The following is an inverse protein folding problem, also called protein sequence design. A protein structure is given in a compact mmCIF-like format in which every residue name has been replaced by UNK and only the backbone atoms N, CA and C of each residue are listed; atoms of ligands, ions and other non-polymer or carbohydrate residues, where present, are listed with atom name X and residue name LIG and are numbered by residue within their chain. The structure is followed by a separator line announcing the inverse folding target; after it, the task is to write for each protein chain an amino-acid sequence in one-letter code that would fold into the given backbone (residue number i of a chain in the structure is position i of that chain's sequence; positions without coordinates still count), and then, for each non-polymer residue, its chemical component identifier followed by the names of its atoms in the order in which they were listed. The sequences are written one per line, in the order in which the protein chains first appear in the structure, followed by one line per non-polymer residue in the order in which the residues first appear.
data_IF_944118205901
#
_entry.id   IF_944118205901
#
_cell.length_a   1.000
_cell.length_b   1.000
_cell.length_c   1.000
_cell.angle_alpha   90.00
_cell.angle_beta   90.00
_cell.angle_gamma   90.00
#
_symmetry.space_group_name_H-M   'P 1'
#
loop_
_entity.id
_entity.type
_entity.pdbx_description
1 polymer ?
#
# COMPACT_ATOMS: atom_id res chain seq x y z
N UNK A 1 -82.76 23.32 -3.48
CA UNK A 1 -81.18 23.54 -3.74
C UNK A 1 -80.38 22.30 -3.39
N UNK A 2 -79.48 22.56 -4.08
CA UNK A 2 -78.22 21.66 -4.52
C UNK A 2 -77.07 21.49 -3.37
N UNK A 3 -75.62 20.38 -3.92
CA UNK A 3 -75.48 19.27 -3.88
C UNK A 3 -75.04 18.39 -2.24
N UNK A 4 -74.48 17.56 -2.84
CA UNK A 4 -73.43 16.72 -2.85
C UNK A 4 -73.44 15.29 -2.93
N UNK A 5 -72.65 14.53 -3.59
CA UNK A 5 -72.55 13.04 -3.38
C UNK A 5 -71.32 12.84 -4.24
N UNK A 6 -70.18 12.38 -2.99
CA UNK A 6 -68.95 12.45 -2.86
C UNK A 6 -68.68 11.12 -3.66
N UNK A 7 -67.50 11.25 -4.78
CA UNK A 7 -66.22 10.14 -5.33
C UNK A 7 -66.33 8.70 -3.85
N UNK A 8 -66.47 7.88 -3.81
CA UNK A 8 -66.25 6.90 -3.17
C UNK A 8 -64.49 6.90 -3.67
N UNK A 9 -63.09 7.06 -2.91
CA UNK A 9 -62.11 6.63 -3.29
C UNK A 9 -62.40 5.05 -3.57
N UNK A 10 -61.68 4.43 -4.39
CA UNK A 10 -61.44 2.95 -4.25
C UNK A 10 -60.20 2.51 -2.99
N UNK A 11 -60.85 1.95 -1.50
CA UNK A 11 -59.87 1.54 -0.89
C UNK A 11 -59.54 0.45 -1.00
N UNK A 12 -58.14 0.34 -1.65
CA UNK A 12 -57.00 -0.91 -1.11
C UNK A 12 -56.98 -1.35 -0.50
N UNK A 13 -57.28 -2.00 0.26
CA UNK A 13 -57.21 -2.86 1.01
C UNK A 13 -55.94 -3.63 0.87
N UNK A 14 -54.79 -3.82 1.52
CA UNK A 14 -53.44 -4.76 1.43
C UNK A 14 -53.73 -5.56 2.60
N UNK A 15 -54.42 -6.49 1.93
CA UNK A 15 -54.55 -8.23 2.29
C UNK A 15 -53.17 -8.85 2.27
N UNK A 16 -52.66 -9.01 3.69
CA UNK A 16 -51.00 -9.90 3.73
C UNK A 16 -50.95 -10.87 3.02
N UNK A 17 -51.94 -11.67 2.63
CA UNK A 17 -51.82 -12.54 1.79
C UNK A 17 -52.02 -12.31 0.54
N UNK A 18 -50.75 -12.03 -0.41
CA UNK A 18 -50.70 -11.88 -2.05
C UNK A 18 -50.09 -13.44 -2.00
N UNK A 19 -50.97 -14.81 -3.01
CA UNK A 19 -49.75 -15.39 -3.27
C UNK A 19 -49.11 -15.93 -4.26
N UNK A 20 -48.81 -14.13 -5.18
CA UNK A 20 -47.81 -14.00 -5.81
C UNK A 20 -46.62 -14.33 -5.15
N UNK A 21 -46.75 -13.91 -3.90
CA UNK A 21 -44.92 -14.09 -3.35
C UNK A 21 -44.66 -15.20 -2.15
N UNK A 22 -43.89 -15.89 -3.09
CA UNK A 22 -43.77 -17.44 -2.58
C UNK A 22 -42.89 -17.29 -1.38
N UNK A 23 -43.35 -18.08 -0.34
CA UNK A 23 -41.74 -17.68 0.51
C UNK A 23 -40.27 -18.20 0.63
N UNK A 24 -40.11 -18.47 -0.41
CA UNK A 24 -38.64 -18.02 -0.70
C UNK A 24 -38.53 -16.82 -1.64
N UNK A 25 -38.94 -15.87 -1.40
CA UNK A 25 -38.58 -14.48 -2.45
C UNK A 25 -37.95 -13.88 -1.10
N UNK A 26 -36.70 -13.75 -1.72
CA UNK A 26 -35.60 -12.80 -1.53
C UNK A 26 -35.75 -11.51 -0.68
N UNK A 27 -37.38 -11.34 -0.30
CA UNK A 27 -37.90 -10.39 0.26
C UNK A 27 -38.41 -11.04 1.79
N UNK A 28 -38.48 -12.05 2.10
CA UNK A 28 -38.32 -12.57 3.58
C UNK A 28 -36.62 -12.46 4.64
N UNK A 29 -35.40 -12.45 3.68
CA UNK A 29 -34.46 -11.88 3.89
C UNK A 29 -34.41 -10.17 4.94
N UNK A 30 -34.90 -9.62 3.52
CA UNK A 30 -35.38 -7.89 3.78
C UNK A 30 -36.02 -7.39 4.92
N UNK A 31 -37.38 -8.00 4.96
CA UNK A 31 -38.11 -7.75 6.35
C UNK A 31 -37.01 -8.33 7.72
N UNK A 32 -36.21 -9.16 7.82
CA UNK A 32 -35.03 -9.28 9.01
C UNK A 32 -33.63 -8.33 8.45
N UNK A 33 -34.47 -7.25 7.94
CA UNK A 33 -32.91 -6.04 7.55
C UNK A 33 -31.33 -6.75 6.95
N UNK A 34 -31.73 -8.04 6.18
CA UNK A 34 -30.98 -8.40 5.21
C UNK A 34 -31.27 -7.76 4.08
N UNK A 35 -30.53 -6.83 3.40
CA UNK A 35 -30.73 -6.41 2.04
C UNK A 35 -30.27 -6.97 0.93
N UNK A 36 -31.15 -6.87 0.29
CA UNK A 36 -30.86 -8.12 -1.12
C UNK A 36 -29.40 -7.40 -1.80
N UNK A 37 -28.07 -8.36 -1.89
CA UNK A 37 -27.08 -7.68 -1.74
C UNK A 37 -26.41 -6.87 -3.01
N UNK A 38 -26.59 -5.43 -2.60
CA UNK A 38 -25.42 -4.55 -3.30
C UNK A 38 -24.18 -4.57 -2.51
N UNK A 39 -22.88 -5.01 -2.54
CA UNK A 39 -21.49 -4.59 -2.27
C UNK A 39 -22.06 -3.24 -2.39
N UNK A 40 -21.09 -2.32 -0.85
CA UNK A 40 -21.34 -1.13 -0.43
C UNK A 40 -20.57 -0.48 -1.71
N UNK A 41 -20.55 0.99 -1.76
CA UNK A 41 -19.97 1.58 -2.86
C UNK A 41 -18.28 1.94 -2.70
N UNK A 42 -17.76 1.80 -2.84
CA UNK A 42 -16.11 2.27 -2.56
C UNK A 42 -15.82 3.46 -2.61
N UNK A 43 -15.76 4.58 -1.88
CA UNK A 43 -15.01 5.35 -2.20
C UNK A 43 -13.13 5.78 -1.48
N UNK A 44 -12.76 6.44 -1.69
CA UNK A 44 -11.31 6.59 -1.16
C UNK A 44 -11.21 6.60 0.18
N UNK A 45 -12.06 7.27 0.57
CA UNK A 45 -12.58 7.39 2.25
C UNK A 45 -12.64 6.41 2.71
N UNK A 46 -13.97 5.21 2.31
CA UNK A 46 -14.21 3.87 2.91
C UNK A 46 -13.33 3.07 2.51
N UNK A 47 -12.86 2.96 1.50
CA UNK A 47 -11.41 2.15 1.32
C UNK A 47 -10.49 2.42 2.38
N UNK A 48 -10.13 3.50 3.01
CA UNK A 48 -8.88 3.67 3.66
C UNK A 48 -9.49 3.50 5.57
N UNK A 49 -10.69 3.44 5.53
CA UNK A 49 -11.81 2.85 6.57
C UNK A 49 -11.30 0.75 6.84
N UNK A 50 -10.69 0.51 5.34
CA UNK A 50 -10.30 -0.93 5.61
C UNK A 50 -8.57 -1.20 5.84
N UNK A 51 -8.53 -1.59 7.32
CA UNK A 51 -7.09 -1.37 8.03
C UNK A 51 -6.00 -1.79 6.83
N UNK A 52 -6.26 -3.25 5.94
CA UNK A 52 -5.25 -3.36 5.35
C UNK A 52 -5.21 -2.92 3.97
N UNK A 53 -5.83 -1.55 3.66
CA UNK A 53 -5.95 -0.72 2.75
C UNK A 53 -4.78 0.74 3.15
N UNK A 54 -5.84 0.85 4.22
CA UNK A 54 -5.12 1.96 5.22
C UNK A 54 -3.06 1.66 5.21
N UNK A 55 -2.89 0.01 5.85
CA UNK A 55 -1.79 0.11 6.09
C UNK A 55 -0.61 0.18 4.81
N UNK A 56 -1.25 -0.41 3.72
CA UNK A 56 -0.79 -0.67 2.06
C UNK A 56 -0.20 1.03 2.19
N UNK A 57 -1.26 2.07 1.61
CA UNK A 57 -1.22 2.95 1.51
C UNK A 57 0.01 4.13 2.02
N UNK A 58 -0.09 3.62 3.84
CA UNK A 58 0.74 4.65 4.89
C UNK A 58 2.30 4.08 5.01
N UNK A 59 2.06 2.75 4.92
CA UNK A 59 3.43 2.04 4.51
C UNK A 59 4.35 2.19 3.05
N UNK A 60 3.81 2.22 1.75
CA UNK A 60 4.05 2.93 0.74
C UNK A 60 4.85 4.19 0.77
N UNK A 61 3.49 5.22 0.82
CA UNK A 61 3.58 6.59 0.94
C UNK A 61 5.06 6.69 2.14
N UNK A 62 5.20 6.23 3.24
CA UNK A 62 5.78 6.44 4.10
C UNK A 62 7.46 6.12 3.69
N UNK A 63 7.41 4.91 3.17
CA UNK A 63 9.18 4.02 2.66
C UNK A 63 9.36 5.10 1.68
N UNK A 64 8.32 5.30 0.76
CA UNK A 64 8.71 6.55 -0.76
C UNK A 64 9.63 7.18 -0.11
N UNK A 65 9.03 8.50 0.92
CA UNK A 65 8.81 9.81 1.53
C UNK A 65 10.17 9.27 2.16
N UNK A 66 10.72 8.38 2.98
CA UNK A 66 11.69 8.06 3.94
C UNK A 66 13.17 7.74 2.75
N UNK A 67 12.71 7.79 1.98
CA UNK A 67 14.20 7.38 0.49
C UNK A 67 15.25 8.71 0.75
N UNK A 68 16.62 8.69 1.20
CA UNK A 68 16.99 9.87 0.83
C UNK A 68 17.46 10.10 -0.92
N UNK A 69 16.78 11.47 -1.26
CA UNK A 69 16.95 12.14 -2.31
C UNK A 69 17.89 13.07 -2.80
N UNK A 70 19.42 12.87 -3.12
CA UNK A 70 20.27 13.42 -3.48
C UNK A 70 20.53 14.45 -4.68
N UNK A 71 20.82 15.43 -5.46
CA UNK A 71 21.50 15.71 -6.98
C UNK A 71 22.38 15.20 -7.01
N UNK A 72 23.46 15.24 -7.81
CA UNK A 72 24.68 15.22 -8.21
C UNK A 72 24.89 14.93 -9.74
N UNK A 73 26.19 15.70 -10.27
CA UNK A 73 26.58 16.53 -11.26
C UNK A 73 27.44 15.10 -11.73
N UNK A 74 27.70 14.52 -13.20
CA UNK A 74 28.66 13.55 -13.32
C UNK A 74 29.83 14.10 -13.82
N UNK A 75 31.09 13.36 -13.60
CA UNK A 75 32.80 14.15 -13.53
C UNK A 75 33.12 13.29 -14.72
N UNK A 76 34.09 13.23 -15.17
CA UNK A 76 35.05 12.52 -15.27
C UNK A 76 35.76 10.91 -14.50
N UNK A 77 35.67 11.25 -13.23
CA UNK A 77 36.08 10.37 -12.20
C UNK A 77 34.65 10.33 -11.12
N UNK A 78 33.83 9.94 -12.02
CA UNK A 78 32.24 9.13 -10.98
C UNK A 78 31.28 10.93 -10.98
N UNK A 79 30.87 11.05 -9.33
CA UNK A 79 29.68 12.02 -9.59
C UNK A 79 29.78 12.46 -8.31
N UNK A 80 29.47 13.90 -8.52
CA UNK A 80 29.48 14.74 -6.93
C UNK A 80 28.35 15.22 -6.47
N UNK A 81 27.80 15.34 -5.40
CA UNK A 81 26.45 15.35 -4.88
C UNK A 81 26.68 17.29 -5.19
N UNK A 82 25.64 17.48 -5.92
CA UNK A 82 25.37 19.32 -5.96
C UNK A 82 24.69 19.81 -4.85
N UNK A 83 25.43 21.23 -4.06
CA UNK A 83 24.98 21.61 -3.34
C UNK A 83 24.65 22.90 -4.14
N UNK A 84 23.11 23.86 -2.98
CA UNK A 84 22.51 24.50 -3.10
C UNK A 84 21.64 24.34 -3.33
N UNK A 85 20.39 25.46 -3.92
CA UNK A 85 19.15 25.57 -4.14
C UNK A 85 18.45 24.28 -4.51
N UNK A 86 18.45 23.55 -5.66
CA UNK A 86 17.94 22.39 -5.83
C UNK A 86 18.12 21.46 -4.77
N UNK A 87 19.03 21.03 -4.28
CA UNK A 87 19.75 20.12 -2.83
C UNK A 87 18.13 20.18 -2.01
N UNK A 88 18.46 21.83 -1.54
CA UNK A 88 17.28 22.25 -0.43
C UNK A 88 15.87 21.91 -0.90
N UNK A 89 15.50 21.98 -2.13
CA UNK A 89 14.45 21.86 -2.59
C UNK A 89 13.77 20.38 -2.53
N UNK A 90 14.79 19.76 -3.19
CA UNK A 90 14.67 18.23 -2.53
C UNK A 90 14.47 17.28 -1.47
N UNK A 91 15.72 17.76 -0.49
CA UNK A 91 15.90 17.26 0.73
C UNK A 91 15.48 17.59 1.94
N UNK A 92 15.20 19.20 2.00
CA UNK A 92 14.74 19.57 3.21
C UNK A 92 13.72 20.38 3.34
N UNK A 93 13.22 21.13 1.90
CA UNK A 93 11.25 21.58 1.80
C UNK A 93 11.39 22.27 0.49
N UNK A 94 10.91 21.56 -0.16
CA UNK A 94 9.87 22.05 -1.73
C UNK A 94 9.80 23.66 -1.95
N UNK A 95 8.59 23.88 -0.25
CA UNK A 95 8.39 25.03 -0.33
C UNK A 95 8.40 25.95 1.02
N UNK A 96 7.79 27.11 1.37
CA UNK A 96 7.28 27.39 2.92
C UNK A 96 6.30 26.51 3.64
N UNK A 97 5.82 25.75 3.27
CA UNK A 97 4.78 25.48 3.91
C UNK A 97 4.50 23.78 4.33
N UNK A 98 5.57 22.82 3.28
CA UNK A 98 6.04 21.94 3.45
C UNK A 98 7.30 21.02 3.58
N UNK A 99 7.63 20.14 4.61
CA UNK A 99 8.83 19.61 4.09
C UNK A 99 9.19 18.82 3.18
N UNK A 100 10.40 18.00 3.05
CA UNK A 100 10.34 16.95 1.46
C UNK A 100 9.79 15.82 1.98
N UNK A 101 9.84 15.51 3.29
CA UNK A 101 9.31 14.17 4.09
C UNK A 101 7.57 14.40 3.53
N UNK A 102 7.12 15.47 3.98
CA UNK A 102 5.63 15.54 4.22
C UNK A 102 4.97 15.77 2.12
N UNK A 103 5.41 16.47 1.69
CA UNK A 103 5.56 16.35 0.09
C UNK A 103 5.67 15.37 -0.25
N UNK A 104 6.38 14.39 -0.31
CA UNK A 104 6.52 12.99 -0.83
C UNK A 104 5.75 12.59 -0.05
N UNK A 105 5.18 12.58 0.76
CA UNK A 105 4.34 11.22 1.66
C UNK A 105 2.83 11.76 1.08
N UNK A 106 2.69 13.12 1.10
CA UNK A 106 1.14 13.29 0.36
C UNK A 106 1.19 12.60 -1.56
N UNK A 107 2.44 12.83 -2.08
CA UNK A 107 2.54 12.50 -3.41
C UNK A 107 2.50 11.43 -3.86
N UNK A 108 3.18 10.25 -2.79
CA UNK A 108 3.10 8.95 -3.05
C UNK A 108 1.16 8.94 -2.50
N UNK A 109 0.84 9.07 -1.21
CA UNK A 109 -0.18 9.02 -0.97
C UNK A 109 -1.41 8.89 -2.05
N UNK A 110 -1.44 10.74 -2.98
CA UNK A 110 -1.88 10.20 -3.99
C UNK A 110 -1.50 9.06 -5.30
N UNK A 111 -0.76 8.87 -5.57
CA UNK A 111 -0.38 8.02 -6.06
C UNK A 111 -1.51 6.33 -5.73
N UNK A 112 -1.17 5.89 -4.65
CA UNK A 112 -1.46 4.87 -4.15
C UNK A 112 -3.24 4.64 -3.90
N UNK A 113 -3.58 6.23 -3.90
CA UNK A 113 -5.05 5.89 -3.79
C UNK A 113 -5.94 6.16 -5.33
N UNK A 114 -5.62 7.81 -5.34
CA UNK A 114 -6.66 7.95 -6.42
C UNK A 114 -5.75 7.76 -7.93
N UNK A 115 -4.59 6.89 -7.89
CA UNK A 115 -3.56 6.66 -9.02
C UNK A 115 -2.62 7.77 -9.66
N UNK A 116 -2.79 9.28 -9.46
CA UNK A 116 -1.74 9.87 -9.65
C UNK A 116 -1.58 10.71 -8.94
N UNK A 117 0.20 10.92 -8.89
CA UNK A 117 0.73 12.21 -7.95
C UNK A 117 0.92 13.49 -8.73
N UNK A 118 0.60 14.64 -8.77
CA UNK A 118 1.04 15.52 -8.96
C UNK A 118 1.74 16.59 -8.37
N UNK A 119 2.94 17.62 -8.84
CA UNK A 119 3.12 19.17 -8.27
C UNK A 119 3.25 19.59 -9.27
N UNK A 120 3.54 21.37 -9.20
CA UNK A 120 3.84 22.08 -9.59
C UNK A 120 4.88 22.66 -9.36
N UNK A 121 5.67 22.81 -10.65
CA UNK A 121 7.28 23.61 -10.24
C UNK A 121 7.01 25.25 -10.26
N UNK A 122 7.17 26.04 -9.47
CA UNK A 122 7.18 27.36 -9.38
C UNK A 122 8.97 27.73 -10.19
N UNK A 123 8.72 28.76 -11.19
CA UNK A 123 9.63 28.65 -11.66
C UNK A 123 10.04 30.64 -11.98
N UNK A 124 10.82 31.01 -11.76
CA UNK A 124 11.46 32.30 -12.28
C UNK A 124 12.36 32.15 -13.27
N UNK A 125 12.09 32.74 -14.18
CA UNK A 125 13.37 32.50 -15.93
C UNK A 125 13.47 30.84 -16.04
N UNK A 126 14.97 30.28 -15.73
CA UNK A 126 15.55 28.89 -15.50
C UNK A 126 15.76 28.45 -14.02
N UNK A 127 15.21 29.63 -12.56
CA UNK A 127 15.74 28.84 -11.39
C UNK A 127 14.20 28.21 -11.19
N UNK A 128 14.28 27.59 -10.20
CA UNK A 128 13.41 26.93 -9.76
C UNK A 128 13.11 27.30 -8.38
N UNK A 129 12.05 27.46 -7.94
CA UNK A 129 11.58 28.70 -6.72
C UNK A 129 11.42 27.51 -5.54
N UNK A 130 10.09 27.37 -6.04
CA UNK A 130 9.37 25.67 -4.96
C UNK A 130 8.41 25.03 -5.84
N UNK A 131 8.15 23.78 -5.26
CA UNK A 131 7.34 22.66 -5.55
C UNK A 131 6.01 22.39 -4.90
N UNK A 132 5.04 22.72 -5.91
CA UNK A 132 3.73 22.86 -4.94
C UNK A 132 2.70 21.38 -4.88
N UNK A 133 2.85 21.16 -4.05
CA UNK A 133 1.77 19.73 -4.09
C UNK A 133 0.37 20.04 -5.15
N UNK A 134 -0.27 19.62 -5.52
CA UNK A 134 -1.43 19.47 -6.47
C UNK A 134 -2.28 18.84 -5.90
N UNK A 135 -3.80 18.89 -5.57
CA UNK A 135 -4.60 17.75 -5.51
C UNK A 135 -5.11 17.21 -7.16
N UNK A 136 -4.95 16.10 -7.31
CA UNK A 136 -5.07 15.42 -8.71
C UNK A 136 -6.59 15.49 -8.63
N UNK A 137 -7.57 15.18 -7.62
CA UNK A 137 -8.96 15.55 -7.87
C UNK A 137 -9.24 16.61 -8.47
N UNK A 138 -8.62 17.96 -8.29
CA UNK A 138 -8.81 19.32 -8.58
C UNK A 138 -7.65 19.52 -9.78
N UNK A 139 -7.32 18.45 -10.47
CA UNK A 139 -6.26 18.50 -12.02
C UNK A 139 -6.66 17.88 -13.05
N UNK A 140 -7.03 18.44 -13.84
CA UNK A 140 -7.23 18.04 -15.49
C UNK A 140 -5.84 17.90 -16.21
N UNK A 141 -6.04 16.70 -16.56
CA UNK A 141 -4.62 16.43 -17.98
C UNK A 141 -5.52 16.44 -18.85
N UNK A 142 -5.08 16.98 -19.84
CA UNK A 142 -5.48 17.16 -21.23
C UNK A 142 -4.09 17.29 -22.52
N UNK A 143 -4.67 17.00 -23.61
CA UNK A 143 -3.62 17.49 -24.71
C UNK A 143 -4.46 18.18 -25.79
N UNK A 144 -3.86 19.33 -25.57
CA UNK A 144 -3.71 20.54 -26.63
C UNK A 144 -2.83 20.85 -27.59
N UNK A 145 -3.33 20.62 -29.04
CA UNK A 145 -2.49 20.53 -30.06
C UNK A 145 -0.88 19.80 -30.00
N UNK A 146 -1.42 18.32 -29.23
CA UNK A 146 -0.51 17.64 -29.19
C UNK A 146 0.84 17.59 -27.97
N UNK A 147 0.20 18.87 -27.30
CA UNK A 147 1.04 19.57 -25.89
C UNK A 147 0.08 18.74 -25.07
N UNK A 148 1.08 18.23 -23.86
CA UNK A 148 0.27 18.04 -22.24
C UNK A 148 0.08 18.97 -21.91
N UNK A 149 -1.03 19.47 -21.19
CA UNK A 149 -1.32 20.43 -20.28
C UNK A 149 -2.32 19.78 -18.70
N UNK A 150 -1.74 20.66 -17.70
CA UNK A 150 -2.67 20.22 -16.43
C UNK A 150 -3.51 21.50 -16.47
N UNK A 151 -4.64 21.25 -16.06
CA UNK A 151 -5.86 22.03 -15.36
C UNK A 151 -5.78 22.13 -14.22
N UNK A 152 -5.32 23.01 -13.61
CA UNK A 152 -6.23 23.32 -11.95
C UNK A 152 -7.03 23.79 -11.72
N UNK A 153 -8.61 23.43 -11.20
CA UNK A 153 -9.52 23.91 -11.17
C UNK A 153 -10.53 24.58 -12.17
N UNK A 154 -9.88 23.96 -13.11
CA UNK A 154 -10.38 24.84 -14.42
C UNK A 154 -10.35 26.34 -14.72
N UNK A 155 -9.44 26.86 -13.55
CA UNK A 155 -8.63 28.14 -13.96
C UNK A 155 -7.65 28.53 -14.39
N UNK A 156 -6.66 27.91 -14.59
CA UNK A 156 -5.33 27.79 -14.43
C UNK A 156 -4.41 26.29 -15.20
N UNK A 157 -4.12 26.72 -15.73
CA UNK A 157 -3.59 26.11 -17.13
C UNK A 157 -1.55 26.24 -16.86
N UNK A 158 -0.83 24.80 -16.50
CA UNK A 158 0.52 24.98 -16.06
C UNK A 158 0.72 24.02 -17.36
N UNK A 159 2.17 24.31 -17.95
CA UNK A 159 2.86 23.41 -18.76
C UNK A 159 3.48 22.46 -18.35
N UNK A 160 3.26 20.87 -19.25
CA UNK A 160 3.84 19.52 -18.86
C UNK A 160 5.44 20.03 -18.45
N UNK A 161 5.83 21.06 -18.64
CA UNK A 161 7.56 20.87 -18.17
C UNK A 161 7.72 21.39 -16.63
N UNK A 162 6.49 22.17 -16.21
CA UNK A 162 6.38 22.92 -14.66
C UNK A 162 5.58 22.00 -13.96
N UNK A 163 5.11 20.52 -14.22
CA UNK A 163 4.15 19.41 -13.32
C UNK A 163 5.21 18.07 -13.37
N UNK A 164 5.25 17.89 -12.49
CA UNK A 164 5.39 16.42 -11.80
C UNK A 164 4.65 15.21 -11.84
N UNK A 165 4.50 14.75 -12.42
CA UNK A 165 3.12 13.72 -12.99
C UNK A 165 3.87 12.16 -12.77
N UNK A 166 3.70 11.83 -11.85
CA UNK A 166 3.67 10.03 -11.87
C UNK A 166 2.41 9.22 -11.62
N UNK A 167 1.86 8.72 -12.63
CA UNK A 167 0.86 7.85 -12.60
C UNK A 167 0.74 6.96 -12.11
N UNK A 168 0.42 5.77 -11.05
CA UNK A 168 0.00 4.49 -10.71
C UNK A 168 0.03 3.77 -12.02
N UNK A 169 -1.01 3.32 -12.69
CA UNK A 169 -0.65 2.88 -14.01
C UNK A 169 -2.06 3.35 -14.86
N UNK A 170 -1.27 3.83 -16.25
CA UNK A 170 -2.07 4.80 -17.19
C UNK A 170 -3.13 3.79 -18.43
N UNK A 171 -4.35 4.47 -18.74
CA UNK A 171 -5.23 3.74 -19.32
C UNK A 171 -4.43 4.36 -21.10
N UNK A 172 -5.25 3.47 -21.94
CA UNK A 172 -4.75 3.56 -23.49
C UNK A 172 -4.83 4.52 -24.22
N UNK A 173 -5.35 6.14 -23.43
CA UNK A 173 -5.09 7.02 -23.64
C UNK A 173 -3.99 8.29 -23.36
N UNK A 174 -3.27 7.31 -22.54
CA UNK A 174 -1.67 7.84 -22.06
C UNK A 174 -1.82 9.01 -21.28
N UNK A 175 -2.93 9.28 -20.82
CA UNK A 175 -3.68 10.73 -20.01
C UNK A 175 -3.90 10.34 -18.80
N UNK A 176 -5.21 9.34 -19.10
CA UNK A 176 -6.42 9.33 -17.65
C UNK A 176 -5.56 7.95 -16.92
N UNK A 177 -5.60 7.63 -15.81
CA UNK A 177 -5.06 6.65 -14.71
C UNK A 177 -6.20 5.44 -14.10
N UNK A 178 -5.86 4.36 -14.00
CA UNK A 178 -6.39 3.75 -13.06
C UNK A 178 -5.92 3.79 -11.71
N UNK A 179 -7.06 4.31 -10.82
CA UNK A 179 -7.17 4.19 -9.28
C UNK A 179 -7.00 2.92 -8.38
N UNK A 180 -5.53 2.49 -7.67
CA UNK A 180 -5.45 0.92 -7.69
C UNK A 180 -6.76 0.93 -6.23
N UNK A 181 -7.46 1.94 -5.73
CA UNK A 181 -8.18 1.70 -5.31
C UNK A 181 -9.44 1.12 -6.03
N UNK A 182 -10.08 1.89 -7.09
CA UNK A 182 -11.09 1.52 -7.98
C UNK A 182 -10.97 0.47 -9.16
N UNK A 183 -9.72 -0.26 -9.07
CA UNK A 183 -9.02 -1.18 -9.17
C UNK A 183 -9.71 -2.67 -8.87
N UNK A 184 -9.34 -2.14 -7.70
CA UNK A 184 -9.70 -3.28 -6.16
C UNK A 184 -11.07 -3.30 -5.58
N UNK A 185 -11.88 -2.14 -6.04
CA UNK A 185 -12.93 -1.75 -5.46
C UNK A 185 -13.98 -2.94 -4.89
N UNK A 186 -13.83 -4.03 -6.02
CA UNK A 186 -14.82 -5.46 -5.50
C UNK A 186 -13.88 -6.29 -4.04
N UNK A 187 -13.13 -6.24 -4.24
CA UNK A 187 -12.37 -6.80 -3.55
C UNK A 187 -12.24 -6.18 -2.06
N UNK A 188 -12.20 -4.90 -2.29
CA UNK A 188 -12.64 -4.09 -0.88
C UNK A 188 -13.66 -3.49 -0.67
N UNK A 189 -15.31 -3.58 -1.10
CA UNK A 189 -16.75 -3.36 -1.18
C UNK A 189 -16.34 -5.27 -0.38
N UNK A 190 -16.32 -6.15 -0.44
CA UNK A 190 -16.21 -7.36 0.16
C UNK A 190 -15.52 -7.30 1.42
N UNK A 191 -14.38 -6.69 1.92
CA UNK A 191 -13.98 -6.43 3.41
C UNK A 191 -15.03 -5.79 4.30
N UNK A 192 -15.43 -4.73 3.32
CA UNK A 192 -16.02 -3.37 4.11
C UNK A 192 -17.61 -4.29 4.38
N UNK A 193 -18.13 -4.97 3.49
CA UNK A 193 -19.37 -5.86 4.17
C UNK A 193 -18.99 -6.71 4.97
N UNK A 194 -18.02 -7.41 4.86
CA UNK A 194 -17.94 -8.67 5.77
C UNK A 194 -17.44 -8.19 7.36
N UNK A 195 -16.85 -6.89 7.78
CA UNK A 195 -16.62 -5.86 8.61
C UNK A 195 -17.87 -4.95 9.17
N UNK A 196 -18.91 -4.98 8.58
CA UNK A 196 -20.00 -4.68 8.89
C UNK A 196 -21.46 -5.88 9.33
N UNK A 197 -20.88 -6.72 8.87
CA UNK A 197 -21.73 -7.95 9.24
C UNK A 197 -20.84 -8.54 9.90
N UNK A 198 -19.72 -8.66 10.88
CA UNK A 198 -19.15 -9.11 12.26
C UNK A 198 -19.87 -7.80 13.20
N UNK A 199 -19.56 -6.28 12.84
CA UNK A 199 -19.64 -5.53 13.45
C UNK A 199 -21.44 -5.36 13.84
N UNK A 200 -22.44 -6.00 13.05
CA UNK A 200 -23.81 -5.84 13.32
C UNK A 200 -24.32 -6.98 14.14
N UNK A 201 -23.34 -8.25 13.79
CA UNK A 201 -23.24 -9.54 14.66
C UNK A 201 -22.76 -9.72 16.27
N UNK A 202 -21.77 -8.57 16.19
CA UNK A 202 -21.41 -8.42 17.49
C UNK A 202 -22.73 -7.57 18.60
N UNK A 203 -22.62 -6.63 17.73
CA UNK A 203 -23.58 -5.40 18.27
C UNK A 203 -24.80 -5.64 18.38
N UNK A 204 -25.07 -7.46 18.05
CA UNK A 204 -26.22 -7.47 18.54
C UNK A 204 -26.47 -9.14 19.83
N UNK A 205 -25.16 -9.01 20.02
CA UNK A 205 -24.96 -9.60 21.66
C UNK A 205 -24.46 -11.03 20.89
N UNK A 206 -24.00 -11.39 19.84
CA UNK A 206 -23.38 -12.38 18.43
C UNK A 206 -24.56 -13.69 18.66
N UNK A 207 -25.91 -13.14 18.90
CA UNK A 207 -27.25 -13.89 18.74
C UNK A 207 -27.12 -13.76 17.12
N UNK A 208 -27.54 -15.04 16.26
CA UNK A 208 -27.84 -14.72 15.28
C UNK A 208 -29.55 -14.73 14.82
N UNK A 209 -29.77 -13.82 13.38
CA UNK A 209 -31.02 -13.48 13.06
C UNK A 209 -31.71 -14.91 13.75
N UNK A 210 -32.94 -14.69 14.76
CA UNK A 210 -33.99 -16.17 14.84
C UNK A 210 -35.38 -15.84 14.04
N UNK A 211 -35.90 -16.75 13.42
CA UNK A 211 -37.53 -17.60 12.97
C UNK A 211 -38.22 -18.19 14.57
N UNK A 212 -39.40 -17.48 14.75
CA UNK A 212 -40.51 -18.09 15.53
C UNK A 212 -40.70 -18.93 14.30
N UNK A 213 -40.51 -20.44 14.72
CA UNK A 213 -41.61 -21.16 14.10
C UNK A 213 -43.08 -21.75 14.99
N UNK A 214 -43.50 -21.97 14.59
CA UNK A 214 -44.86 -22.04 15.46
C UNK A 214 -46.45 -22.04 14.94
N UNK A 215 -47.47 -22.40 15.38
CA UNK A 215 -48.66 -21.89 14.84
C UNK A 215 -48.69 -20.51 14.58
N UNK A 216 -49.01 -19.97 14.12
CA UNK A 216 -48.79 -18.42 13.95
C UNK A 216 -50.35 -18.05 13.97
N UNK A 217 -50.69 -16.52 14.66
CA UNK A 217 -52.10 -16.60 14.75
C UNK A 217 -52.68 -16.02 13.28
N UNK A 218 -53.82 -16.16 13.13
CA UNK A 218 -54.96 -15.98 12.16
C UNK A 218 -55.38 -14.69 11.78
N UNK A 219 -55.18 -13.66 10.99
CA UNK A 219 -55.49 -12.38 11.03
C UNK A 219 -54.30 -11.24 11.20
N UNK A 220 -54.41 -10.16 10.52
CA UNK A 220 -53.04 -8.96 10.39
C UNK A 220 -53.07 -8.41 11.67
N UNK A 221 -53.80 -8.37 12.89
CA UNK A 221 -54.09 -7.41 14.14
C UNK A 221 -52.86 -8.54 14.97
N UNK A 222 -53.80 -9.77 15.08
CA UNK A 222 -53.01 -10.73 16.05
C UNK A 222 -51.66 -11.34 15.87
N UNK A 223 -51.26 -10.97 14.49
CA UNK A 223 -50.07 -11.36 14.20
C UNK A 223 -49.14 -10.26 14.82
N UNK A 224 -49.78 -8.78 14.38
CA UNK A 224 -48.84 -7.82 15.02
C UNK A 224 -48.96 -7.91 16.61
N UNK A 225 -49.72 -8.25 17.28
CA UNK A 225 -49.74 -8.12 18.81
C UNK A 225 -48.58 -9.14 19.02
N UNK A 226 -48.61 -10.18 18.66
CA UNK A 226 -47.80 -11.60 18.58
C UNK A 226 -45.78 -10.73 18.37
N UNK A 227 -46.46 -10.19 17.39
CA UNK A 227 -44.87 -9.87 16.87
C UNK A 227 -44.39 -8.93 18.60
N UNK A 228 -44.97 -7.96 18.38
CA UNK A 228 -44.76 -6.92 19.46
C UNK A 228 -44.18 -7.39 20.79
N UNK A 229 -45.27 -8.26 21.41
CA UNK A 229 -45.28 -8.95 22.88
C UNK A 229 -43.57 -9.90 22.50
N UNK A 230 -43.31 -10.36 21.42
CA UNK A 230 -42.25 -11.04 21.28
C UNK A 230 -40.77 -10.27 21.49
N UNK A 231 -41.02 -8.64 20.59
CA UNK A 231 -40.05 -7.79 20.46
C UNK A 231 -39.83 -7.32 21.44
N UNK A 232 -40.82 -7.00 22.44
CA UNK A 232 -40.85 -6.44 24.10
C UNK A 232 -40.02 -7.66 25.07
N UNK A 233 -40.22 -8.84 24.62
CA UNK A 233 -39.22 -9.88 25.84
C UNK A 233 -38.13 -10.07 25.22
N UNK A 234 -37.67 -9.99 23.47
CA UNK A 234 -36.18 -10.08 23.51
C UNK A 234 -35.59 -8.53 24.06
N UNK A 235 -35.99 -7.32 24.18
CA UNK A 235 -35.67 -6.41 24.54
C UNK A 235 -35.63 -6.40 26.28
N UNK A 236 -36.56 -7.03 26.78
CA UNK A 236 -36.60 -7.30 28.00
C UNK A 236 -35.26 -8.12 28.61
N UNK A 237 -35.09 -9.13 28.06
CA UNK A 237 -34.13 -10.02 27.80
C UNK A 237 -32.78 -9.63 27.58
N UNK A 238 -32.68 -8.66 26.74
CA UNK A 238 -31.16 -8.16 26.55
C UNK A 238 -30.44 -6.90 28.05
N UNK A 239 -32.06 -6.23 27.91
CA UNK A 239 -32.02 -5.51 29.44
C UNK A 239 -31.75 -6.32 30.80
N UNK A 240 -31.91 -7.09 30.68
CA UNK A 240 -32.09 -8.51 32.56
C UNK A 240 -30.47 -8.89 32.57
N UNK A 241 -30.06 -9.33 31.38
CA UNK A 241 -28.77 -10.18 30.90
C UNK A 241 -29.36 -12.08 31.68
N UNK A 242 -29.88 -11.69 31.80
CA UNK A 242 -31.11 -13.29 31.68
C UNK A 242 -30.98 -14.06 30.29
N UNK A 243 -30.49 -15.44 30.02
CA UNK A 243 -30.83 -16.22 29.30
C UNK A 243 -31.55 -16.52 28.76
N UNK A 244 -32.75 -17.14 29.40
CA UNK A 244 -33.97 -17.95 29.16
C UNK A 244 -35.33 -17.00 29.07
N UNK A 245 -35.94 -17.26 28.00
CA UNK A 245 -36.84 -16.16 27.07
C UNK A 245 -38.08 -17.08 27.46
N UNK A 246 -38.80 -17.01 28.31
CA UNK A 246 -40.08 -17.75 27.81
C UNK A 246 -41.12 -17.82 26.78
N UNK A 247 -41.20 -18.87 26.08
CA UNK A 247 -41.32 -19.30 24.76
C UNK A 247 -42.53 -20.26 24.68
N UNK A 248 -44.06 -19.73 23.95
CA UNK A 248 -45.39 -20.24 24.22
C UNK A 248 -45.15 -21.78 23.95
N UNK A 249 -46.12 -22.13 24.29
CA UNK A 249 -46.01 -23.84 23.90
C UNK A 249 -46.44 -23.69 22.52
N UNK A 250 -45.78 -24.84 22.23
CA UNK A 250 -45.43 -24.98 20.28
C UNK A 250 -45.05 -24.21 19.15
N UNK A 251 -44.24 -22.97 20.47
CA UNK A 251 -43.35 -22.09 19.57
C UNK A 251 -42.00 -22.64 19.61
N UNK A 252 -40.98 -22.36 18.96
CA UNK A 252 -39.23 -22.49 18.81
C UNK A 252 -38.81 -21.54 18.30
N UNK A 253 -37.41 -20.71 18.85
CA UNK A 253 -37.11 -20.02 17.93
C UNK A 253 -35.63 -20.67 17.28
N UNK A 254 -35.22 -20.61 15.94
CA UNK A 254 -34.93 -21.44 15.35
C UNK A 254 -34.31 -20.40 14.93
N UNK A 255 -32.56 -20.57 14.67
CA UNK A 255 -32.05 -19.17 14.23
C UNK A 255 -32.08 -19.28 12.51
N UNK A 256 -31.94 -17.87 11.92
CA UNK A 256 -31.93 -17.85 10.38
C UNK A 256 -31.17 -17.19 10.32
N UNK A 257 -30.60 -17.85 8.58
CA UNK A 257 -29.01 -17.60 8.04
C UNK A 257 -28.17 -18.73 8.53
N UNK A 258 -26.56 -18.15 8.40
CA UNK A 258 -25.64 -18.91 7.84
C UNK A 258 -24.76 -18.79 9.08
N UNK A 259 -24.35 -19.73 9.89
CA UNK A 259 -23.31 -20.21 10.71
C UNK A 259 -22.08 -19.28 10.87
N UNK A 260 -21.68 -18.14 11.19
CA UNK A 260 -20.17 -17.77 10.72
C UNK A 260 -19.23 -18.79 10.33
N UNK A 261 -18.61 -19.54 11.68
CA UNK A 261 -18.09 -20.66 11.34
C UNK A 261 -18.06 -21.44 10.72
N UNK A 262 -19.43 -22.05 10.28
CA UNK A 262 -19.53 -22.98 9.10
C UNK A 262 -19.25 -22.08 7.76
N UNK A 263 -18.88 -21.16 7.67
CA UNK A 263 -18.66 -19.98 6.44
C UNK A 263 -16.99 -19.60 6.30
N UNK A 264 -16.40 -19.99 6.99
CA UNK A 264 -15.00 -19.64 6.83
C UNK A 264 -15.01 -18.53 7.00
N UNK A 265 -15.33 -17.50 7.51
CA UNK A 265 -15.20 -15.87 7.92
C UNK A 265 -14.06 -15.50 7.98
N UNK A 266 -13.59 -16.14 9.15
CA UNK A 266 -12.22 -15.64 9.82
C UNK A 266 -10.85 -16.10 8.00
N UNK A 267 -11.08 -17.11 7.44
CA UNK A 267 -10.45 -17.21 6.45
C UNK A 267 -10.63 -16.36 5.49
N UNK A 268 -11.74 -16.40 4.94
CA UNK A 268 -12.05 -15.10 4.27
C UNK A 268 -11.64 -13.78 4.44
N UNK A 269 -11.88 -13.38 5.36
CA UNK A 269 -11.38 -12.03 6.17
C UNK A 269 -9.40 -12.20 5.88
N UNK A 270 -8.83 -13.02 5.99
CA UNK A 270 -7.16 -12.99 5.98
C UNK A 270 -7.46 -13.18 4.20
N UNK A 271 -8.18 -13.85 3.85
CA UNK A 271 -8.15 -13.72 2.05
C UNK A 271 -8.17 -12.32 1.21
N UNK A 272 -8.76 -11.56 2.19
CA UNK A 272 -8.89 -10.30 1.45
C UNK A 272 -7.68 -9.56 1.61
N UNK A 273 -6.91 -9.51 2.67
CA UNK A 273 -5.67 -8.95 3.24
C UNK A 273 -4.94 -9.21 2.11
N UNK A 274 -4.95 -10.44 1.70
CA UNK A 274 -3.72 -11.10 0.35
C UNK A 274 -4.67 -10.37 -1.00
N UNK A 275 -5.90 -10.42 -1.24
CA UNK A 275 -6.49 -9.79 -2.35
C UNK A 275 -6.02 -8.03 -2.60
N UNK A 276 -5.86 -7.42 -1.72
CA UNK A 276 -5.55 -5.87 -1.29
C UNK A 276 -4.14 -5.74 -1.26
N UNK A 277 -3.29 -6.87 -0.91
CA UNK A 277 -2.03 -7.13 -0.98
C UNK A 277 -1.42 -6.68 -2.41
N UNK A 278 -2.32 -8.03 -3.04
CA UNK A 278 -2.05 -7.23 -4.85
C UNK A 278 -2.33 -6.59 -5.34
N UNK A 279 -3.27 -5.91 -5.34
CA UNK A 279 -3.69 -4.60 -5.34
C UNK A 279 -1.90 -3.52 -5.76
N UNK A 280 -1.09 -3.28 -4.71
CA UNK A 280 -0.05 -2.77 -4.34
C UNK A 280 1.45 -3.69 -4.65
N UNK A 281 0.66 -5.08 -5.49
CA UNK A 281 2.19 -5.91 -5.25
C UNK A 281 3.29 -6.12 -4.11
N UNK A 282 2.26 -5.95 -2.59
CA UNK A 282 3.22 -6.07 -1.82
C UNK A 282 2.50 -7.49 -0.86
N UNK A 283 3.90 -7.78 -0.21
CA UNK A 283 3.92 -9.04 0.04
C UNK A 283 3.12 -8.41 1.75
N UNK A 284 2.22 -9.89 2.04
CA UNK A 284 1.39 -9.94 2.87
C UNK A 284 1.90 -9.75 4.23
N UNK A 285 3.03 -9.68 4.22
CA UNK A 285 3.65 -9.93 5.64
C UNK A 285 3.89 -8.38 5.85
N UNK A 286 3.81 -7.01 4.97
CA UNK A 286 3.77 -5.82 5.44
C UNK A 286 2.63 -5.26 5.44
N UNK A 287 1.49 -5.88 5.66
CA UNK A 287 0.25 -5.27 6.22
C UNK A 287 -0.14 -5.89 7.36
N UNK A 288 1.46 -6.42 7.91
CA UNK A 288 1.10 -7.35 9.18
C UNK A 288 0.18 -8.70 9.54
N UNK A 289 -0.08 -8.91 8.24
CA UNK A 289 0.22 -10.26 8.18
C UNK A 289 0.86 -11.51 8.40
N UNK A 290 1.28 -12.67 9.24
CA UNK A 290 2.30 -13.18 9.54
C UNK A 290 1.72 -14.68 8.95
N UNK A 291 0.79 -14.82 8.96
CA UNK A 291 -0.02 -16.55 9.37
C UNK A 291 0.89 -17.82 8.56
N UNK A 292 1.55 -17.42 7.92
CA UNK A 292 2.65 -18.02 6.87
C UNK A 292 4.10 -17.58 6.83
N UNK A 293 4.38 -16.55 7.56
CA UNK A 293 5.98 -16.05 7.94
C UNK A 293 6.31 -17.22 8.77
N UNK A 294 7.92 -17.42 8.48
CA UNK A 294 9.40 -17.49 9.37
C UNK A 294 10.01 -16.67 8.66
N UNK A 295 11.45 -16.40 9.65
CA UNK A 295 12.11 -15.49 9.70
C UNK A 295 12.87 -15.67 8.48
N UNK A 296 13.28 -16.70 7.84
CA UNK A 296 13.81 -16.70 6.80
C UNK A 296 12.76 -16.51 5.45
N UNK A 297 11.88 -16.84 5.53
CA UNK A 297 11.06 -16.11 4.08
C UNK A 297 10.83 -14.45 4.49
N UNK A 298 10.84 -14.05 5.73
CA UNK A 298 10.50 -12.48 5.63
C UNK A 298 11.69 -11.83 5.26
N UNK A 299 12.89 -12.31 5.27
CA UNK A 299 14.49 -11.34 5.52
C UNK A 299 14.08 -11.47 3.43
N UNK A 300 13.64 -12.69 3.39
CA UNK A 300 13.73 -12.61 1.21
C UNK A 300 12.69 -11.97 1.10
N UNK A 301 11.48 -11.01 1.34
CA UNK A 301 10.36 -11.05 1.48
C UNK A 301 10.91 -8.87 1.12
N UNK A 302 11.61 -8.94 2.70
CA UNK A 302 12.07 -7.79 2.37
C UNK A 302 13.04 -7.15 1.08
N UNK A 303 14.05 -8.03 1.04
CA UNK A 303 14.66 -7.69 -0.33
C UNK A 303 14.36 -7.56 -1.71
N UNK A 304 12.75 -8.29 -1.57
CA UNK A 304 12.29 -8.63 -2.87
C UNK A 304 11.60 -7.50 -2.52
N UNK A 305 10.58 -6.86 -2.12
CA UNK A 305 9.85 -5.49 -1.84
C UNK A 305 11.01 -4.07 -2.43
N UNK A 306 12.46 -4.04 -1.90
CA UNK A 306 13.06 -3.03 -1.78
C UNK A 306 13.43 -3.48 -3.80
N UNK A 307 13.63 -4.27 -3.83
CA UNK A 307 14.40 -4.71 -5.27
C UNK A 307 13.47 -4.61 -6.37
N UNK A 308 12.43 -5.01 -6.03
CA UNK A 308 10.76 -4.83 -6.76
C UNK A 308 10.23 -4.13 -6.78
N UNK A 309 9.53 -3.35 -5.40
CA UNK A 309 8.63 -2.72 -5.82
C UNK A 309 8.96 -1.04 -5.64
N UNK A 310 10.03 -0.77 -3.87
CA UNK A 310 10.76 0.36 -3.94
C UNK A 310 11.15 0.78 -4.98
N UNK A 311 12.19 0.41 -5.82
CA UNK A 311 13.19 0.62 -6.34
C UNK A 311 12.45 1.28 -7.70
N UNK A 312 11.42 0.18 -8.47
CA UNK A 312 10.73 0.54 -9.42
C UNK A 312 9.75 2.04 -9.29
N UNK A 313 9.37 2.21 -8.35
CA UNK A 313 9.00 3.81 -7.64
C UNK A 313 9.80 4.71 -7.72
N UNK A 314 10.89 4.45 -7.30
CA UNK A 314 11.85 5.65 -6.69
C UNK A 314 12.53 5.94 -8.30
N UNK A 315 12.30 4.98 -9.16
CA UNK A 315 12.75 5.39 -10.76
C UNK A 315 12.23 6.01 -11.32
N UNK A 316 10.89 5.41 -11.28
CA UNK A 316 9.81 6.29 -11.86
C UNK A 316 9.43 7.78 -11.33
N UNK A 317 9.75 8.06 -10.05
CA UNK A 317 10.09 9.45 -9.42
C UNK A 317 11.28 10.11 -9.52
N UNK A 318 12.45 9.17 -9.79
CA UNK A 318 13.76 9.84 -10.41
C UNK A 318 13.79 10.74 -11.48
N UNK A 319 13.45 9.80 -12.79
CA UNK A 319 13.37 9.60 -14.05
C UNK A 319 11.93 10.99 -14.53
N UNK A 320 10.99 11.18 -13.52
CA UNK A 320 9.78 12.38 -14.19
C UNK A 320 10.79 13.53 -13.52
N UNK A 321 11.40 13.43 -12.13
CA UNK A 321 12.15 14.59 -11.42
C UNK A 321 13.07 15.49 -12.63
N UNK A 322 14.20 13.84 -12.94
CA UNK A 322 14.87 14.50 -13.83
C UNK A 322 14.47 15.02 -15.31
N UNK A 323 13.65 14.36 -15.79
CA UNK A 323 13.12 15.57 -17.10
C UNK A 323 12.72 16.65 -16.61
N UNK A 324 11.97 16.99 -15.52
CA UNK A 324 11.02 18.42 -15.47
C UNK A 324 12.60 19.12 -14.79
N UNK A 325 13.25 18.83 -13.95
CA UNK A 325 13.82 19.84 -13.10
C UNK A 325 14.99 20.00 -13.96
N UNK A 326 15.97 18.94 -14.66
CA UNK A 326 17.09 19.41 -15.32
C UNK A 326 17.06 19.23 -16.94
N UNK A 327 15.73 18.48 -17.23
CA UNK A 327 15.35 18.65 -18.73
C UNK A 327 15.86 17.25 -19.57
N UNK A 328 15.32 17.43 -20.77
CA UNK A 328 15.66 16.21 -21.78
C UNK A 328 17.18 15.50 -21.96
N UNK A 329 17.66 16.77 -22.43
CA UNK A 329 18.95 16.73 -22.86
C UNK A 329 20.10 17.09 -22.12
N UNK A 330 19.59 16.96 -20.51
CA UNK A 330 20.40 17.13 -19.60
C UNK A 330 21.90 16.84 -19.33
N UNK A 331 23.21 17.70 -19.10
CA UNK A 331 24.39 18.02 -19.27
C UNK A 331 24.83 17.62 -18.21
N UNK A 332 24.28 16.24 -17.66
CA UNK A 332 25.37 15.58 -16.61
C UNK A 332 25.12 16.04 -15.12
N UNK A 333 23.69 16.64 -14.98
CA UNK A 333 23.05 16.20 -13.84
C UNK A 333 22.22 15.60 -13.81
N UNK A 334 21.53 14.57 -11.69
CA UNK A 334 20.77 13.72 -11.87
C UNK A 334 20.58 14.06 -10.58
N UNK A 335 19.01 13.96 -10.02
CA UNK A 335 18.42 13.43 -8.96
C UNK A 335 17.90 12.10 -8.97
N UNK A 336 18.77 11.08 -7.53
CA UNK A 336 18.84 9.84 -7.60
C UNK A 336 18.83 9.49 -5.95
N UNK A 337 18.09 8.59 -5.87
CA UNK A 337 17.64 7.97 -4.53
C UNK A 337 18.81 7.29 -3.67
N UNK A 338 18.79 7.73 -2.53
CA UNK A 338 20.20 6.16 -2.08
C UNK A 338 19.39 5.40 -1.43
N UNK A 339 18.93 3.90 -2.43
CA UNK A 339 18.29 2.65 -1.59
C UNK A 339 19.59 1.75 -0.43
N UNK A 340 20.67 1.94 -0.80
CA UNK A 340 21.37 1.41 0.06
C UNK A 340 21.57 1.26 1.29
N UNK A 341 20.15 2.50 2.08
CA UNK A 341 19.83 2.48 3.07
C UNK A 341 18.98 1.35 3.91
N UNK A 342 18.20 0.69 2.85
CA UNK A 342 17.25 0.13 3.13
C UNK A 342 17.93 -1.34 3.18
N UNK A 343 18.93 -1.33 2.48
CA UNK A 343 19.39 -2.64 1.78
C UNK A 343 20.98 -3.38 3.04
N UNK A 344 20.68 -2.08 3.88
CA UNK A 344 21.80 -2.18 5.43
C UNK A 344 21.75 -3.69 5.82
N UNK A 345 20.18 -4.64 6.19
CA UNK A 345 20.55 -5.58 6.65
C UNK A 345 21.37 -6.91 5.81
N UNK A 346 21.41 -6.58 4.23
CA UNK A 346 22.54 -7.51 3.54
C UNK A 346 23.84 -7.06 3.45
N UNK A 347 24.17 -5.86 3.92
CA UNK A 347 25.34 -5.01 4.26
C UNK A 347 26.56 -6.17 4.23
N UNK A 348 26.30 -7.21 5.14
CA UNK A 348 27.30 -7.99 5.59
C UNK A 348 27.54 -8.83 4.48
N UNK A 349 26.15 -9.55 4.05
CA UNK A 349 26.18 -10.43 2.96
C UNK A 349 26.87 -9.31 1.74
N UNK A 350 26.50 -8.68 0.97
CA UNK A 350 27.06 -7.46 0.23
C UNK A 350 28.41 -7.43 0.20
N UNK A 351 29.31 -6.87 1.49
CA UNK A 351 30.45 -7.00 1.69
C UNK A 351 31.35 -7.88 1.87
N UNK A 352 30.68 -8.83 2.16
CA UNK A 352 30.99 -10.36 1.92
C UNK A 352 31.18 -10.85 0.52
N UNK A 353 30.60 -10.46 -0.34
CA UNK A 353 30.22 -10.69 -1.92
C UNK A 353 31.56 -10.05 -2.38
N UNK A 354 31.91 -8.62 -2.21
CA UNK A 354 32.58 -7.85 -2.66
C UNK A 354 33.90 -8.19 -2.39
N UNK A 355 34.22 -8.64 -0.92
CA UNK A 355 35.51 -8.88 -0.27
C UNK A 355 35.90 -10.38 -1.25
N UNK A 356 34.75 -11.31 -1.47
CA UNK A 356 34.93 -12.63 -1.83
C UNK A 356 35.73 -12.16 -4.10
N UNK A 357 34.53 -11.01 -4.37
CA UNK A 357 34.79 -11.12 -5.67
C UNK A 357 36.76 -10.06 -5.89
N UNK A 358 36.97 -9.99 -4.90
CA UNK A 358 38.02 -8.85 -4.96
C UNK A 358 39.03 -10.23 -4.76
N UNK A 359 39.22 -10.47 -3.60
CA UNK A 359 40.09 -12.72 -3.22
C UNK A 359 39.86 -12.85 -4.36
N UNK A 360 39.13 -13.42 -5.73
CA UNK A 360 39.16 -13.69 -6.49
C UNK A 360 39.39 -13.46 -7.32
N UNK A 361 39.88 -12.04 -7.47
CA UNK A 361 39.91 -11.43 -8.98
C UNK A 361 39.35 -11.41 -9.81
N UNK A 362 38.09 -11.18 -9.46
CA UNK A 362 36.50 -11.07 -10.20
C UNK A 362 36.62 -8.99 -10.02
N UNK A 363 36.78 -8.65 -9.24
CA UNK A 363 36.80 -7.23 -9.20
C UNK A 363 38.06 -6.23 -8.88
N UNK A 364 38.40 -5.56 -9.11
CA UNK A 364 39.68 -4.56 -8.07
C UNK A 364 38.61 -4.07 -7.02
N UNK A 365 39.64 -3.73 -6.02
CA UNK A 365 39.02 -2.93 -4.94
C UNK A 365 38.87 -1.47 -5.05
N UNK A 366 39.26 -0.60 -6.56
CA UNK A 366 38.48 0.12 -6.59
C UNK A 366 37.00 0.19 -7.17
N UNK A 367 36.92 -0.86 -7.99
CA UNK A 367 35.53 -1.13 -8.53
C UNK A 367 34.62 -1.61 -7.74
N UNK A 368 34.62 -2.18 -6.67
CA UNK A 368 34.15 -2.64 -5.52
C UNK A 368 34.05 -0.66 -4.52
N UNK A 369 34.75 -0.50 -4.55
CA UNK A 369 34.59 0.67 -3.85
C UNK A 369 33.74 2.02 -5.16
N UNK A 370 33.53 1.93 -6.34
CA UNK A 370 32.51 2.60 -6.77
C UNK A 370 31.16 2.15 -7.11
N UNK A 371 31.04 1.00 -6.65
CA UNK A 371 29.84 -0.01 -6.12
C UNK A 371 29.18 0.60 -4.67
N UNK A 372 30.19 1.14 -4.13
CA UNK A 372 29.55 1.60 -3.06
C UNK A 372 29.85 2.74 -2.33
N UNK A 373 30.11 3.95 -3.68
CA UNK A 373 29.50 5.25 -3.82
C UNK A 373 30.76 6.06 -3.39
N UNK A 374 32.14 5.27 -3.02
CA UNK A 374 33.29 5.58 -2.29
C UNK A 374 34.35 5.94 -3.73
N UNK A 375 34.83 7.25 -3.14
CA UNK A 375 35.88 7.46 -3.86
C UNK A 375 37.34 6.43 -4.00
N UNK A 376 37.67 6.68 -5.66
CA UNK A 376 39.00 5.08 -5.76
C UNK A 376 40.12 6.01 -4.66
N UNK A 377 41.20 4.84 -4.50
CA UNK A 377 42.42 4.75 -3.41
C UNK A 377 43.60 4.69 -3.93
N UNK A 378 44.38 5.25 -4.29
CA UNK A 378 45.67 4.25 -4.46
C UNK A 378 46.01 3.16 -3.85
N UNK A 379 46.24 3.06 -4.90
CA UNK A 379 47.06 1.13 -5.18
C UNK A 379 45.30 0.32 -5.39
N UNK A 380 44.16 0.84 -5.49
CA UNK A 380 42.97 0.10 -5.73
C UNK A 380 42.52 -0.28 -7.30
N UNK A 381 43.20 -0.02 -7.76
CA UNK A 381 42.93 -0.64 -9.70
C UNK A 381 43.80 -1.27 -9.93
N UNK A 382 44.07 -2.55 -8.97
CA UNK A 382 44.68 -3.97 -9.35
C UNK A 382 43.71 -4.91 -9.04
N UNK A 383 44.18 -6.03 -10.04
CA UNK A 383 43.16 -7.08 -9.35
C UNK A 383 43.84 -8.25 -8.28
N UNK A 384 43.73 -8.67 -7.11
CA UNK A 384 44.95 -9.02 -5.92
C UNK A 384 44.07 -10.87 -6.30
N UNK A 385 45.36 -11.47 -5.88
CA UNK A 385 44.59 -12.85 -5.02
C UNK A 385 45.53 -13.43 -4.23
N UNK A 386 44.94 -14.03 -3.34
CA UNK A 386 45.29 -14.85 -2.47
C UNK A 386 46.99 -15.52 -2.73
N UNK A 387 48.14 -15.41 -2.46
CA UNK A 387 49.12 -16.37 -2.89
C UNK A 387 49.60 -17.48 -2.36
N UNK A 388 48.49 -18.11 -1.34
CA UNK A 388 48.38 -19.45 -0.62
C UNK A 388 47.91 -20.72 -1.52
N UNK A 389 47.51 -20.27 -2.52
CA UNK A 389 46.63 -21.53 -3.38
C UNK A 389 47.60 -22.06 -4.28
N UNK A 390 48.61 -22.30 -3.87
CA UNK A 390 48.92 -23.20 -4.91
C UNK A 390 48.87 -24.71 -5.00
N UNK A 391 49.46 -25.57 -6.25
CA UNK A 391 49.13 -26.65 -6.06
C UNK A 391 49.91 -27.52 -4.80
N UNK A 392 49.02 -28.42 -4.35
CA UNK A 392 49.68 -29.19 -3.65
C UNK A 392 51.00 -29.95 -3.37
N UNK A 393 52.33 -29.57 -2.84
CA UNK A 393 53.47 -29.85 -3.66
C UNK A 393 54.55 -28.43 -4.00
N UNK A 394 53.43 -27.72 -3.96
CA UNK A 394 54.04 -26.82 -4.69
C UNK A 394 54.64 -25.33 -3.93
N UNK A 395 54.38 -25.38 -2.69
CA UNK A 395 54.61 -24.27 -1.69
C UNK A 395 56.10 -24.22 -1.41
N UNK A 396 56.54 -22.53 -1.75
CA UNK A 396 57.87 -22.40 -1.54
C UNK A 396 58.41 -22.76 0.09
N UNK A 397 59.89 -23.30 -0.26
CA UNK A 397 59.60 -23.46 1.09
C UNK A 397 60.85 -21.90 1.37
N UNK A 398 60.42 -21.74 2.36
CA UNK A 398 60.96 -20.30 3.00
C UNK A 398 62.28 -20.56 3.70
N UNK A 399 63.50 -20.05 3.29
CA UNK A 399 64.69 -19.87 3.60
C UNK A 399 64.69 -19.42 4.99
N UNK A 400 65.13 -20.45 5.44
CA UNK A 400 65.29 -20.30 6.96
C UNK A 400 66.28 -19.23 7.04
N UNK A 401 65.86 -17.92 8.39
CA UNK A 401 66.20 -17.23 8.46
C UNK A 401 67.97 -17.07 8.92
N UNK A 402 68.62 -16.84 8.24
CA UNK A 402 70.34 -16.52 8.85
C UNK A 402 70.25 -16.60 10.18
N UNK A 403 70.69 -16.99 10.81
CA UNK A 403 71.61 -17.14 12.26
C UNK A 403 72.30 -16.57 12.06
N UNK A 404 72.42 -15.05 12.35
CA UNK A 404 73.72 -14.47 12.35
C UNK A 404 74.97 -14.34 13.61
N UNK A 405 74.04 -15.43 14.95
CA UNK A 405 75.07 -15.88 16.17
C UNK A 405 76.06 -16.28 15.72
N UNK A 406 77.30 -15.79 15.48
CA UNK A 406 78.26 -16.55 15.79
C UNK A 406 78.68 -16.10 17.07
N UNK A 407 79.61 -16.43 18.01
CA UNK A 407 79.72 -15.80 19.31
C UNK A 407 81.31 -15.58 18.90
N UNK A 408 81.58 -14.32 19.45
CA UNK A 408 83.07 -14.00 19.69
C UNK A 408 84.03 -15.00 20.41
N UNK A 409 84.68 -15.34 19.40
CA UNK A 409 86.06 -16.26 20.32
C UNK A 409 86.64 -15.39 21.53
N UNK A 410 86.75 -15.27 22.47
CA UNK A 410 87.49 -15.05 23.47
C UNK A 410 89.34 -15.39 23.07
N UNK A 411 90.20 -14.43 23.13
CA UNK A 411 91.18 -15.01 22.75
C UNK A 411 92.27 -15.12 24.16
N UNK A 412 93.42 -15.89 23.59
CA UNK A 412 94.22 -16.41 24.70
C UNK A 412 94.00 -16.49 25.93
N UNK A 413 94.75 -17.68 26.67
CA UNK A 413 96.21 -17.99 27.19
C UNK A 413 96.40 -19.31 27.40
#
# INVERSE_FOLDING_TARGET
MWPFTSRQASETRASPENPTVPVSAENFLAFFGVQSGNLPSVTIDSALGVPAVAAAVSFLSGSMANLPLHAFRTKEEGSERIKGGIQKLLNEAPNPEWTSFGWRKYFWQQVFTGGRGVSWIERSGSNIMAIWPMDPACTTVKRVNGKKIYSFDGRIDYPAADVIDVPFMLKRDQISVYSPIMTGAKAIALALAMGDYAGNFFAGGGVPPLALSGPLPQGGEAMQRAMGDIHRAIDAAKKSDKPIFPMPPGHELKPVGFDPAKGQMTEARLFQISEIARIYNLPPVFLQDLTHGNLSNVEQQDLHLVKHLISQWAKAFEEELNLKIFGQRNSGRYAEHNLDSLMRGDFKSRIEGLARGVQSAILTPDEARALENRPAKEHGDKLYIQGATVPLGSQPVMPAPANDNSEPKANAA
#
